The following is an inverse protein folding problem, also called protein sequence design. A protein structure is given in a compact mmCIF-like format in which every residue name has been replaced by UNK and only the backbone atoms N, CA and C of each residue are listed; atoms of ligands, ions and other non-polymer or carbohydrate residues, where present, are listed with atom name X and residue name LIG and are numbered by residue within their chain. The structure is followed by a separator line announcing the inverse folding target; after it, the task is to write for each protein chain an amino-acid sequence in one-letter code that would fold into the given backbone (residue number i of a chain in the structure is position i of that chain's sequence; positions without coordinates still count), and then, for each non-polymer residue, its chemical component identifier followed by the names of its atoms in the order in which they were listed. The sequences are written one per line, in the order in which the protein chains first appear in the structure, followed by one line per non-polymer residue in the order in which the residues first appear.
data_IF_005304714408
#
_entry.id   IF_005304714408
#
_cell.length_a   1.000
_cell.length_b   1.000
_cell.length_c   1.000
_cell.angle_alpha   90.00
_cell.angle_beta   90.00
_cell.angle_gamma   90.00
#
_symmetry.space_group_name_H-M   'P 1'
#
loop_
_entity.id
_entity.type
_entity.pdbx_description
1 polymer ?
#
# COMPACT_ATOMS: atom_id res chain seq x y z
N UNK A 1 -13.79 -3.77 42.66
CA UNK A 1 -12.46 -3.16 43.24
C UNK A 1 -12.04 -4.51 41.88
N UNK A 2 -12.31 -5.42 41.60
CA UNK A 2 -11.57 -6.51 41.23
C UNK A 2 -10.98 -5.72 39.05
N UNK A 3 -11.97 -5.43 38.87
CA UNK A 3 -11.85 -4.77 37.27
C UNK A 3 -11.24 -3.77 37.31
N UNK A 4 -10.51 -3.23 38.28
CA UNK A 4 -9.63 -2.43 38.33
C UNK A 4 -8.36 -2.47 38.38
N UNK A 5 -8.17 -3.68 39.29
CA UNK A 5 -6.88 -4.89 39.71
C UNK A 5 -6.50 -5.55 38.23
N UNK A 6 -7.47 -6.12 37.68
CA UNK A 6 -6.94 -6.91 36.52
C UNK A 6 -6.44 -5.64 35.53
N UNK A 7 -7.21 -5.02 35.32
CA UNK A 7 -6.86 -4.28 34.31
C UNK A 7 -5.51 -3.33 34.85
N UNK A 8 -4.91 -3.27 35.98
CA UNK A 8 -3.54 -2.70 36.32
C UNK A 8 -2.32 -3.65 36.00
N UNK A 9 -2.55 -4.92 36.21
CA UNK A 9 -2.05 -5.89 36.04
C UNK A 9 -2.04 -6.30 34.57
N UNK A 10 -2.67 -6.72 33.47
CA UNK A 10 -2.58 -6.00 32.22
C UNK A 10 -2.00 -5.18 31.86
N UNK A 11 -2.17 -4.17 32.03
CA UNK A 11 -0.90 -3.13 31.65
C UNK A 11 0.46 -2.96 32.30
N UNK A 12 0.44 -3.70 33.32
CA UNK A 12 1.88 -3.89 33.71
C UNK A 12 2.60 -5.24 32.76
N UNK A 13 1.68 -6.43 32.39
CA UNK A 13 2.28 -7.50 31.73
C UNK A 13 2.01 -6.63 30.33
N UNK A 14 1.84 -6.22 29.89
CA UNK A 14 1.89 -5.21 28.65
C UNK A 14 3.23 -4.17 28.07
N UNK A 15 2.85 -3.55 29.28
CA UNK A 15 4.56 -2.53 29.86
C UNK A 15 6.21 -3.55 29.83
N UNK A 16 6.13 -4.71 30.83
CA UNK A 16 6.70 -5.62 30.71
C UNK A 16 7.20 -6.06 29.29
N UNK A 17 6.14 -6.95 29.19
CA UNK A 17 6.52 -7.16 27.39
C UNK A 17 7.11 -6.10 26.55
N UNK A 18 6.60 -5.14 26.76
CA UNK A 18 7.47 -3.99 25.57
C UNK A 18 8.60 -3.82 25.84
N UNK A 19 8.95 -3.55 27.25
CA UNK A 19 10.52 -3.96 27.53
C UNK A 19 11.73 -4.55 27.11
N UNK A 20 11.02 -5.81 27.39
CA UNK A 20 11.78 -7.11 26.83
C UNK A 20 11.87 -6.92 25.25
N UNK A 21 10.77 -6.54 24.62
CA UNK A 21 10.96 -6.68 23.25
C UNK A 21 11.91 -5.10 22.23
N UNK A 22 11.98 -4.35 23.33
CA UNK A 22 11.95 -3.26 23.12
C UNK A 22 13.80 -3.04 22.52
N UNK A 23 14.23 -4.37 22.96
CA UNK A 23 15.70 -4.97 23.12
C UNK A 23 15.94 -6.15 21.41
N UNK A 24 14.49 -5.91 21.03
CA UNK A 24 14.85 -6.98 19.53
C UNK A 24 13.88 -6.44 18.24
N UNK A 25 13.17 -5.00 18.46
CA UNK A 25 13.34 -4.17 17.74
C UNK A 25 14.39 -3.26 17.26
N UNK A 26 14.91 -2.30 16.00
CA UNK A 26 16.00 -1.70 15.55
C UNK A 26 15.48 -0.50 16.02
N UNK A 27 16.35 0.44 16.89
CA UNK A 27 16.36 1.44 17.45
C UNK A 27 15.61 2.39 16.32
N UNK A 28 15.90 2.33 15.11
CA UNK A 28 15.23 3.19 14.03
C UNK A 28 14.22 2.84 14.32
N UNK A 29 13.19 1.72 14.60
CA UNK A 29 12.05 1.86 14.10
C UNK A 29 11.60 2.59 15.87
N UNK A 30 11.98 2.42 16.58
CA UNK A 30 11.91 3.04 17.81
C UNK A 30 11.72 4.02 17.76
N UNK A 31 12.32 5.19 17.19
CA UNK A 31 12.58 6.44 17.72
C UNK A 31 11.50 7.14 16.22
N UNK A 32 10.59 5.96 15.54
CA UNK A 32 9.88 6.65 14.35
C UNK A 32 7.98 6.62 14.67
N UNK A 33 8.14 5.48 15.55
CA UNK A 33 6.41 5.14 15.91
C UNK A 33 6.53 5.43 17.01
N UNK A 34 5.35 5.85 17.62
CA UNK A 34 4.56 5.90 18.49
C UNK A 34 4.47 4.55 19.65
N UNK A 35 4.37 4.15 20.83
CA UNK A 35 4.09 3.19 21.84
C UNK A 35 2.74 2.19 20.77
N UNK A 36 1.68 2.82 20.57
CA UNK A 36 0.60 1.83 20.08
C UNK A 36 0.91 1.41 18.64
N UNK A 37 1.63 1.44 18.03
CA UNK A 37 2.03 1.06 16.76
C UNK A 37 3.37 -0.14 17.42
N UNK A 38 3.71 0.49 18.27
CA UNK A 38 5.47 -1.02 18.21
C UNK A 38 4.34 -1.80 19.12
N UNK A 39 3.48 -2.02 20.37
CA UNK A 39 2.59 -2.47 20.64
C UNK A 39 2.04 -3.84 19.43
N UNK A 40 1.55 -2.84 18.59
CA UNK A 40 0.54 -3.67 17.31
C UNK A 40 1.26 -4.72 16.24
N UNK A 41 2.92 -4.26 16.25
CA UNK A 41 3.75 -4.64 15.65
C UNK A 41 4.20 -6.04 16.62
N UNK A 42 4.53 -5.57 17.94
CA UNK A 42 4.90 -6.89 18.64
C UNK A 42 3.62 -7.95 19.04
N UNK A 43 2.24 -7.44 18.81
CA UNK A 43 1.47 -8.25 18.92
C UNK A 43 1.44 -9.14 17.46
N UNK A 44 2.12 -8.60 16.57
CA UNK A 44 2.03 -9.61 15.25
C UNK A 44 3.16 -10.71 15.05
N UNK A 45 4.21 -10.16 16.28
CA UNK A 45 5.37 -11.42 16.23
C UNK A 45 5.24 -12.01 17.56
N UNK A 46 4.25 -11.77 18.10
CA UNK A 46 4.10 -12.97 19.12
C UNK A 46 2.79 -13.70 18.39
N UNK A 47 1.86 -13.43 17.61
CA UNK A 47 1.55 -14.17 17.39
C UNK A 47 1.94 -14.96 16.32
N UNK A 48 2.74 -14.96 16.12
CA UNK A 48 3.43 -15.73 14.62
C UNK A 48 3.12 -15.31 13.46
N UNK A 49 2.56 -14.08 13.14
CA UNK A 49 2.69 -13.54 12.05
C UNK A 49 3.80 -13.67 11.03
N UNK A 50 4.63 -12.75 11.89
CA UNK A 50 5.86 -12.51 11.19
C UNK A 50 6.83 -12.96 12.76
N UNK A 51 7.87 -13.16 11.73
CA UNK A 51 9.02 -13.54 12.62
C UNK A 51 10.03 -12.19 12.80
N UNK A 52 10.62 -11.66 11.66
CA UNK A 52 11.39 -10.53 12.09
C UNK A 52 11.15 -9.44 11.01
N UNK A 53 10.87 -8.01 11.70
CA UNK A 53 11.24 -6.79 11.02
C UNK A 53 12.36 -6.36 10.93
N UNK A 54 12.97 -6.10 9.52
CA UNK A 54 14.44 -5.16 9.44
C UNK A 54 14.56 -4.30 8.17
N UNK A 55 15.20 -3.01 8.28
CA UNK A 55 15.34 -2.51 7.66
C UNK A 55 14.28 -1.16 6.76
N UNK A 56 14.57 -0.27 6.61
CA UNK A 56 13.60 0.64 5.67
C UNK A 56 13.96 0.12 4.20
N UNK A 57 12.88 -0.35 3.69
CA UNK A 57 12.19 -0.67 2.43
C UNK A 57 12.14 0.90 1.58
N UNK A 58 11.49 1.28 2.05
CA UNK A 58 10.91 2.91 1.29
C UNK A 58 10.35 3.65 2.70
N UNK A 59 10.54 4.94 2.24
CA UNK A 59 10.13 6.14 3.55
C UNK A 59 9.34 6.94 2.83
N UNK A 60 7.84 7.00 2.64
CA UNK A 60 6.82 8.23 2.12
C UNK A 60 6.49 9.09 3.52
N UNK A 61 5.61 10.17 2.81
CA UNK A 61 5.18 11.32 3.56
C UNK A 61 3.82 10.41 4.69
N UNK A 62 3.31 9.38 4.22
CA UNK A 62 2.05 8.73 4.83
C UNK A 62 2.43 7.50 5.45
N UNK A 63 3.60 6.81 5.14
CA UNK A 63 3.78 5.57 5.72
C UNK A 63 5.11 5.27 5.44
N UNK A 64 6.12 3.98 6.13
CA UNK A 64 7.03 3.53 6.01
C UNK A 64 6.84 2.44 5.55
N UNK A 65 7.92 1.32 5.02
CA UNK A 65 7.80 0.01 4.14
C UNK A 65 8.64 -0.33 5.12
N UNK A 66 8.81 -1.74 5.63
CA UNK A 66 9.68 -2.26 6.22
C UNK A 66 9.96 -3.69 5.46
N UNK A 67 11.11 -4.73 5.35
CA UNK A 67 11.31 -5.63 4.96
C UNK A 67 11.17 -6.25 6.36
N UNK A 68 9.96 -7.55 5.84
CA UNK A 68 9.70 -8.62 7.56
C UNK A 68 10.05 -9.53 6.85
N UNK A 69 10.11 -10.50 7.80
CA UNK A 69 10.42 -12.20 7.52
C UNK A 69 9.60 -13.14 7.86
N UNK A 70 9.04 -14.40 7.54
CA UNK A 70 8.22 -14.99 7.56
C UNK A 70 9.30 -16.40 8.55
N UNK A 71 8.78 -17.61 9.27
CA UNK A 71 8.91 -18.64 9.73
C UNK A 71 9.91 -19.17 8.63
N UNK A 72 9.31 -19.68 7.61
CA UNK A 72 10.13 -20.75 6.54
C UNK A 72 10.83 -19.56 5.51
N UNK A 73 11.42 -18.45 5.87
CA UNK A 73 12.00 -17.54 5.24
C UNK A 73 11.29 -16.78 4.15
N UNK A 74 9.97 -16.92 3.88
CA UNK A 74 9.07 -15.85 3.15
C UNK A 74 9.42 -14.03 3.55
N UNK A 75 9.72 -13.67 2.62
CA UNK A 75 10.09 -11.76 2.58
C UNK A 75 8.54 -11.47 2.30
N UNK A 76 8.44 -10.37 3.46
CA UNK A 76 7.24 -9.74 3.37
C UNK A 76 7.56 -8.14 3.30
N UNK A 77 6.38 -7.41 3.06
CA UNK A 77 6.17 -5.52 2.91
C UNK A 77 5.60 -5.42 4.10
N UNK A 78 6.47 -4.65 5.28
CA UNK A 78 5.67 -4.47 5.94
C UNK A 78 5.07 -2.83 6.53
N UNK A 79 4.11 -2.17 5.48
CA UNK A 79 3.84 -0.90 5.52
C UNK A 79 2.96 -0.59 6.99
N UNK A 80 3.95 0.25 7.85
CA UNK A 80 3.26 1.04 8.30
C UNK A 80 3.04 2.55 8.78
N UNK A 81 1.55 3.07 8.22
CA UNK A 81 1.20 4.24 8.08
C UNK A 81 1.71 4.95 9.69
N UNK A 82 1.75 6.45 9.47
CA UNK A 82 2.37 7.58 10.30
C UNK A 82 1.64 7.92 10.88
N UNK A 83 0.93 7.48 12.23
CA UNK A 83 -0.55 8.16 12.71
C UNK A 83 -0.12 9.57 13.39
N UNK A 84 1.51 10.16 12.82
CA UNK A 84 1.32 11.51 13.29
C UNK A 84 1.60 12.98 12.08
N UNK A 85 1.36 11.98 10.96
CA UNK A 85 2.28 12.73 9.82
C UNK A 85 0.86 13.99 9.57
N UNK A 86 1.40 15.24 9.11
CA UNK A 86 0.71 16.29 9.29
C UNK A 86 0.20 16.79 7.63
N UNK A 87 1.10 15.93 6.55
CA UNK A 87 0.70 15.75 5.25
C UNK A 87 -0.52 14.32 5.12
N UNK A 88 -0.08 13.26 5.27
CA UNK A 88 -1.49 12.52 5.58
C UNK A 88 -2.69 13.48 6.13
N UNK A 89 -2.11 14.35 7.15
CA UNK A 89 -3.18 15.10 7.23
C UNK A 89 -4.47 16.16 6.27
N UNK A 90 -3.68 16.69 5.52
CA UNK A 90 -4.21 17.43 4.40
C UNK A 90 -5.33 17.12 3.38
N UNK A 91 -4.45 15.97 2.64
CA UNK A 91 -4.80 15.38 1.69
C UNK A 91 -5.86 14.15 1.37
N UNK A 92 -7.25 14.28 2.52
CA UNK A 92 -7.68 12.80 2.22
C UNK A 92 -9.54 13.02 1.95
N UNK A 93 -9.55 14.04 2.45
CA UNK A 93 -11.02 14.26 2.53
C UNK A 93 -11.96 13.92 1.05
N UNK A 94 -11.26 14.18 -0.04
CA UNK A 94 -11.99 13.69 -1.67
C UNK A 94 -12.51 11.77 -1.63
N UNK A 95 -11.31 11.13 -1.13
CA UNK A 95 -11.27 9.64 -1.41
C UNK A 95 -12.14 8.88 0.12
N UNK A 96 -12.70 9.53 1.02
CA UNK A 96 -13.11 8.67 1.88
C UNK A 96 -15.04 8.81 1.73
N UNK A 97 -15.20 10.34 1.17
CA UNK A 97 -17.01 10.14 0.80
C UNK A 97 -17.17 8.73 0.36
N UNK A 98 -18.55 8.69 0.53
CA UNK A 98 -19.64 7.57 0.21
C UNK A 98 -18.76 5.93 0.01
N UNK A 99 -17.69 5.83 0.88
CA UNK A 99 -17.96 4.27 1.02
C UNK A 99 -18.15 4.37 1.95
N UNK A 100 -19.18 2.55 2.19
CA UNK A 100 -20.48 2.54 2.93
C UNK A 100 -19.78 2.05 4.75
N UNK A 101 -18.51 2.08 5.03
CA UNK A 101 -17.81 1.76 5.89
C UNK A 101 -17.18 3.38 6.65
N UNK A 102 -17.67 4.26 5.64
CA UNK A 102 -17.16 5.74 6.46
C UNK A 102 -18.58 6.38 6.53
N UNK A 103 -19.25 5.86 7.25
CA UNK A 103 -20.48 6.81 7.11
C UNK A 103 -20.49 7.83 7.99
N UNK A 104 -19.21 8.28 9.09
CA UNK A 104 -18.90 9.19 9.41
C UNK A 104 -17.24 9.46 9.86
N UNK A 105 -16.68 10.11 9.28
CA UNK A 105 -14.94 10.06 8.75
C UNK A 105 -14.88 10.35 11.18
N UNK A 106 -14.06 9.64 11.45
CA UNK A 106 -13.81 9.65 12.89
C UNK A 106 -13.29 10.86 12.75
N UNK A 107 -13.51 11.86 14.20
CA UNK A 107 -12.76 12.83 14.71
C UNK A 107 -11.28 12.54 15.23
N UNK A 108 -11.39 11.20 15.82
CA UNK A 108 -9.75 10.79 16.05
C UNK A 108 -8.95 10.66 14.67
N UNK A 109 -7.97 11.00 14.71
CA UNK A 109 -7.30 10.77 13.55
C UNK A 109 -6.40 9.35 13.74
N UNK A 110 -6.39 8.59 14.76
CA UNK A 110 -5.19 7.72 14.33
C UNK A 110 -6.83 6.46 14.13
N UNK A 111 -7.49 6.43 14.77
CA UNK A 111 -9.11 5.63 14.06
C UNK A 111 -9.15 5.76 12.47
N UNK A 112 -9.11 6.78 11.98
CA UNK A 112 -8.94 7.65 10.34
C UNK A 112 -7.57 6.00 10.03
N UNK A 113 -6.40 6.54 10.51
CA UNK A 113 -5.67 6.10 10.00
C UNK A 113 -5.59 4.15 9.82
N UNK A 114 -6.08 3.97 10.59
CA UNK A 114 -6.57 2.27 11.01
C UNK A 114 -7.38 1.74 9.68
N UNK A 115 -8.43 2.86 9.29
CA UNK A 115 -9.74 2.84 8.71
C UNK A 115 -8.67 2.76 7.31
N UNK A 116 -7.63 3.36 6.92
CA UNK A 116 -7.04 3.78 5.99
C UNK A 116 -6.29 2.75 5.09
N UNK A 117 -5.34 1.96 6.36
CA UNK A 117 -4.53 0.52 6.40
C UNK A 117 -5.60 -0.61 6.17
N UNK A 118 -6.74 -0.71 6.33
CA UNK A 118 -8.15 -1.78 6.23
C UNK A 118 -8.36 -1.36 5.23
N UNK A 119 -8.68 -0.24 4.75
CA UNK A 119 -9.07 0.31 3.09
C UNK A 119 -8.13 -0.66 2.08
N UNK A 120 -6.62 -0.17 2.38
CA UNK A 120 -5.48 -0.87 1.92
C UNK A 120 -5.64 -2.30 1.38
N UNK A 121 -5.88 -2.70 2.80
CA UNK A 121 -6.19 -4.17 2.54
C UNK A 121 -6.99 -4.57 2.08
N UNK A 122 -8.46 -4.19 2.10
CA UNK A 122 -9.04 -5.07 0.74
C UNK A 122 -9.07 -4.44 0.02
N UNK A 123 -8.59 -3.36 -0.77
CA UNK A 123 -8.15 -3.01 -2.31
C UNK A 123 -7.51 -3.95 -2.46
N UNK A 124 -6.49 -4.40 -1.88
CA UNK A 124 -5.09 -5.86 -2.45
C UNK A 124 -5.59 -6.36 -2.38
N UNK A 125 -6.65 -7.40 -1.67
CA UNK A 125 -7.05 -8.51 -1.17
C UNK A 125 -8.29 -8.27 -2.68
N UNK A 126 -8.92 -7.40 -2.93
CA UNK A 126 -9.88 -7.39 -4.09
C UNK A 126 -9.44 -7.81 -5.57
N UNK A 127 -8.18 -6.53 -5.56
CA UNK A 127 -7.41 -6.90 -6.49
C UNK A 127 -6.83 -8.20 -6.88
N UNK A 128 -6.09 -8.83 -5.91
CA UNK A 128 -5.25 -10.01 -6.04
C UNK A 128 -6.29 -11.34 -6.29
N UNK A 129 -7.37 -11.40 -5.43
CA UNK A 129 -8.48 -11.90 -5.79
C UNK A 129 -9.16 -12.19 -7.47
N UNK A 130 -8.93 -11.04 -7.95
CA UNK A 130 -9.54 -10.35 -9.54
C UNK A 130 -8.16 -10.87 -10.47
N UNK A 131 -6.88 -11.38 -9.55
CA UNK A 131 -5.73 -11.66 -10.87
C UNK A 131 -5.07 -10.59 -11.21
N UNK A 132 -5.21 -9.41 -10.34
CA UNK A 132 -4.51 -7.85 -10.75
C UNK A 132 -2.80 -8.36 -10.39
N UNK A 133 -1.98 -8.12 -11.02
CA UNK A 133 -0.53 -8.04 -10.42
C UNK A 133 -0.39 -6.78 -9.47
N UNK A 134 -0.71 -7.38 -8.05
CA UNK A 134 -0.75 -6.67 -7.03
C UNK A 134 -0.12 -7.16 -6.08
N UNK A 135 0.67 -6.53 -4.56
CA UNK A 135 1.24 -7.84 -3.54
C UNK A 135 0.00 -8.06 -2.70
N UNK A 136 0.53 -9.75 -2.78
CA UNK A 136 -0.48 -10.20 -2.06
C UNK A 136 -0.69 -9.18 -0.71
N UNK A 137 -1.56 -9.81 -0.19
CA UNK A 137 -2.17 -8.80 1.23
C UNK A 137 -2.41 -10.16 2.28
N UNK A 138 -1.43 -10.37 3.25
CA UNK A 138 -1.13 -11.31 4.25
C UNK A 138 -2.24 -11.00 5.72
N UNK A 139 -1.53 -10.05 6.29
CA UNK A 139 -2.00 -9.33 7.55
C UNK A 139 -2.54 -8.24 7.65
N UNK A 140 -3.23 -7.88 8.31
CA UNK A 140 -3.46 -6.12 8.94
C UNK A 140 -3.98 -6.09 10.29
N UNK A 141 -3.24 -5.31 11.43
CA UNK A 141 -3.34 -4.80 12.28
C UNK A 141 -3.27 -3.33 12.16
N UNK A 142 -4.25 -2.69 12.98
CA UNK A 142 -4.20 -1.56 13.12
C UNK A 142 -4.01 -0.48 12.12
N UNK A 143 -2.53 0.02 12.07
CA UNK A 143 -2.11 0.76 11.09
C UNK A 143 -0.56 0.39 10.66
N UNK A 144 -1.25 -1.37 11.01
CA UNK A 144 0.02 -2.22 10.13
C UNK A 144 -0.65 -2.90 9.16
N UNK A 145 0.36 -2.96 7.83
CA UNK A 145 -0.23 -4.06 6.50
C UNK A 145 0.73 -4.68 6.33
N UNK A 146 0.65 -5.88 6.20
CA UNK A 146 1.81 -7.23 5.97
C UNK A 146 1.24 -7.73 4.72
N UNK A 147 2.35 -7.44 4.03
CA UNK A 147 1.53 -7.68 2.27
C UNK A 147 3.19 -8.64 1.49
N UNK A 148 2.98 -9.55 0.29
CA UNK A 148 4.35 -9.86 -0.26
C UNK A 148 5.17 -8.56 -0.65
N UNK A 149 6.77 -9.22 -0.05
CA UNK A 149 7.67 -8.71 -0.73
C UNK A 149 7.83 -8.91 -2.01
N UNK A 150 7.62 -7.52 -2.65
CA UNK A 150 7.81 -7.63 -4.61
C UNK A 150 9.69 -7.45 -4.49
N UNK A 151 9.96 -8.20 -4.65
CA UNK A 151 11.68 -8.14 -4.73
C UNK A 151 12.30 -9.59 -4.10
N UNK A 152 13.64 -9.69 -4.07
CA UNK A 152 14.33 -10.91 -3.50
C UNK A 152 15.23 -10.27 -2.29
N UNK A 153 16.20 -10.83 -1.50
CA UNK A 153 16.95 -10.77 -0.41
C UNK A 153 16.98 -8.95 -0.03
N UNK A 154 15.66 -9.10 0.69
CA UNK A 154 15.50 -7.79 0.80
C UNK A 154 15.45 -6.49 0.27
N UNK A 155 15.85 -6.52 -1.60
CA UNK A 155 15.69 -5.68 -2.44
C UNK A 155 14.55 -5.51 -2.89
N UNK A 156 14.20 -4.73 -2.92
CA UNK A 156 12.55 -4.50 -3.59
C UNK A 156 13.03 -4.36 -5.05
N UNK A 157 11.66 -4.52 -6.23
CA UNK A 157 11.71 -4.28 -7.53
C UNK A 157 11.74 -2.81 -7.36
N UNK A 158 12.69 -2.17 -8.45
CA UNK A 158 12.41 -0.67 -8.95
C UNK A 158 11.19 -0.46 -9.15
N UNK A 159 10.93 1.03 -8.84
CA UNK A 159 9.76 1.64 -9.03
C UNK A 159 10.05 2.18 -10.87
N UNK A 160 8.75 2.15 -12.08
CA UNK A 160 9.17 2.73 -12.95
C UNK A 160 9.83 3.90 -13.24
N UNK A 161 10.23 4.70 -12.59
CA UNK A 161 10.66 5.89 -12.82
C UNK A 161 11.94 5.70 -12.22
N UNK A 162 12.99 4.54 -11.63
CA UNK A 162 13.85 4.98 -11.21
C UNK A 162 14.81 3.61 -12.29
N UNK A 163 14.21 3.17 -13.10
CA UNK A 163 14.50 2.59 -14.60
C UNK A 163 14.46 3.19 -15.64
N UNK A 164 15.39 3.20 -16.36
CA UNK A 164 15.74 3.29 -18.18
C UNK A 164 15.29 2.45 -19.11
N UNK A 165 14.51 2.18 -19.32
CA UNK A 165 13.85 1.57 -20.57
C UNK A 165 14.20 1.81 -22.27
N UNK A 166 14.60 0.94 -22.95
CA UNK A 166 15.03 1.36 -24.53
C UNK A 166 13.32 1.37 -24.78
N UNK A 167 13.24 2.00 -26.55
CA UNK A 167 11.51 2.32 -26.86
C UNK A 167 10.93 1.15 -26.78
N UNK A 168 11.55 -0.24 -27.59
CA UNK A 168 10.81 -1.17 -27.71
C UNK A 168 10.29 -2.21 -26.76
N UNK A 169 11.00 -1.83 -25.16
CA UNK A 169 10.77 -2.20 -23.99
C UNK A 169 9.65 -1.47 -23.99
N UNK A 170 9.10 0.26 -23.98
CA UNK A 170 8.46 1.07 -23.59
C UNK A 170 7.43 1.03 -24.07
N UNK A 171 7.29 0.54 -25.46
CA UNK A 171 5.96 0.05 -26.01
C UNK A 171 5.71 -1.51 -25.40
N UNK A 172 5.98 -2.40 -25.01
CA UNK A 172 6.11 -3.50 -24.14
C UNK A 172 4.93 -3.07 -22.95
N UNK A 173 5.71 -1.88 -22.22
CA UNK A 173 5.43 -1.87 -20.78
C UNK A 173 4.43 -0.87 -21.11
N UNK A 174 3.97 -0.40 -21.80
CA UNK A 174 2.62 0.80 -22.14
C UNK A 174 1.65 -0.29 -22.40
N UNK A 175 1.95 -1.02 -23.62
CA UNK A 175 0.60 -2.44 -23.66
C UNK A 175 0.43 -3.20 -22.43
N UNK A 176 1.11 -3.46 -21.80
CA UNK A 176 0.95 -4.22 -20.65
C UNK A 176 0.50 -3.20 -19.22
N UNK A 177 0.79 -1.93 -18.94
CA UNK A 177 0.18 -1.74 -18.23
C UNK A 177 -1.26 -0.94 -18.57
N UNK A 178 -1.37 -0.53 -19.84
CA UNK A 178 -2.59 -0.75 -20.65
C UNK A 178 -3.71 -1.78 -20.17
N UNK A 179 -3.44 -2.97 -20.86
CA UNK A 179 -4.01 -3.86 -20.01
C UNK A 179 -4.29 -4.58 -18.51
N UNK A 180 -3.61 -4.29 -17.69
CA UNK A 180 -3.37 -4.44 -16.50
C UNK A 180 -4.72 -3.31 -15.80
N UNK A 181 -4.43 -1.85 -16.16
CA UNK A 181 -5.36 -0.76 -15.73
C UNK A 181 -6.82 -1.08 -16.41
N UNK A 182 -6.80 -1.99 -17.99
CA UNK A 182 -8.09 -2.51 -18.01
C UNK A 182 -8.31 -3.31 -17.08
N UNK A 183 -8.11 -4.93 -16.75
CA UNK A 183 -8.33 -5.38 -15.97
C UNK A 183 -8.88 -4.90 -14.74
N UNK A 184 -8.04 -4.52 -14.03
CA UNK A 184 -8.54 -3.33 -12.96
C UNK A 184 -10.05 -2.87 -13.08
N UNK A 185 -9.97 -2.04 -14.21
CA UNK A 185 -10.97 -1.58 -14.53
C UNK A 185 -12.20 -2.13 -14.72
N UNK A 186 -12.33 -3.09 -15.48
CA UNK A 186 -13.27 -4.18 -16.34
C UNK A 186 -13.66 -5.38 -14.83
N UNK A 187 -12.74 -5.98 -15.04
CA UNK A 187 -12.66 -7.20 -13.88
C UNK A 187 -12.78 -7.01 -12.76
N UNK A 188 -11.77 -6.56 -11.72
CA UNK A 188 -11.97 -6.18 -10.14
C UNK A 188 -13.21 -4.44 -10.43
N UNK A 189 -13.79 -3.94 -11.62
CA UNK A 189 -14.42 -3.00 -11.02
C UNK A 189 -13.74 -2.14 -10.65
N UNK A 190 -12.75 -1.98 -10.56
CA UNK A 190 -11.68 -0.84 -9.43
C UNK A 190 -11.39 0.57 -10.29
N UNK A 191 -10.87 1.61 -10.13
CA UNK A 191 -9.93 2.21 -10.73
C UNK A 191 -8.85 2.80 -9.40
N UNK A 192 -7.50 3.18 -9.52
CA UNK A 192 -6.31 3.34 -8.92
C UNK A 192 -6.31 5.10 -9.12
N UNK A 193 -6.87 5.51 -7.63
CA UNK A 193 -6.98 6.69 -7.17
C UNK A 193 -5.98 7.59 -7.55
N UNK A 194 -4.81 6.91 -7.40
CA UNK A 194 -3.15 8.12 -7.34
C UNK A 194 -2.18 7.62 -8.39
N UNK A 195 -2.79 6.86 -9.64
CA UNK A 195 -1.94 6.46 -10.38
C UNK A 195 -0.97 7.57 -10.94
N UNK A 196 0.28 7.15 -10.91
CA UNK A 196 1.69 7.58 -11.27
C UNK A 196 2.68 6.39 -11.36
N UNK A 197 3.74 6.97 -12.04
CA UNK A 197 4.87 6.20 -12.13
C UNK A 197 5.60 5.96 -11.13
N UNK A 198 5.04 6.25 -9.93
CA UNK A 198 5.43 6.27 -8.35
C UNK A 198 5.14 5.37 -7.84
N UNK A 199 3.93 4.79 -8.24
CA UNK A 199 2.86 3.55 -7.92
C UNK A 199 3.48 2.15 -8.49
N UNK A 200 4.10 2.06 -9.71
CA UNK A 200 4.61 1.02 -10.62
C UNK A 200 5.65 0.46 -10.01
N UNK A 201 5.41 -0.77 -9.98
CA UNK A 201 6.70 -1.65 -9.75
C UNK A 201 6.95 -2.11 -10.96
N UNK A 202 8.73 -2.50 -11.33
CA UNK A 202 8.58 -3.15 -12.47
C UNK A 202 10.02 -4.37 -12.30
N UNK A 203 10.10 -5.29 -12.94
CA UNK A 203 10.14 -6.63 -12.74
C UNK A 203 11.59 -7.11 -14.04
N UNK A 204 12.51 -8.22 -13.93
CA UNK A 204 13.50 -8.50 -14.43
C UNK A 204 12.82 -9.22 -16.18
N UNK A 205 11.95 -8.65 -16.15
CA UNK A 205 11.36 -9.57 -17.41
C UNK A 205 9.65 -8.16 -17.96
N UNK A 206 9.92 -6.81 -17.52
CA UNK A 206 8.44 -6.08 -17.89
C UNK A 206 7.70 -6.68 -17.35
N UNK A 207 7.29 -7.07 -15.73
CA UNK A 207 6.36 -7.01 -15.02
C UNK A 207 5.61 -6.18 -14.43
N UNK A 208 4.48 -5.96 -14.22
CA UNK A 208 4.38 -4.54 -13.88
C UNK A 208 3.03 -4.82 -12.79
N UNK A 209 3.53 -4.43 -11.62
CA UNK A 209 2.78 -4.56 -10.24
C UNK A 209 2.37 -3.13 -9.73
N UNK A 210 1.07 -3.22 -9.53
CA UNK A 210 0.28 -2.26 -8.95
C UNK A 210 1.00 -1.72 -7.89
N UNK A 211 1.04 -0.85 -6.67
CA UNK A 211 0.83 -0.78 -5.44
C UNK A 211 0.90 0.27 -5.01
N UNK A 212 0.52 1.04 -3.42
CA UNK A 212 -0.61 1.73 -2.67
C UNK A 212 -1.84 1.82 -3.34
N UNK A 213 -2.54 1.13 -3.09
CA UNK A 213 -3.87 0.75 -3.35
C UNK A 213 -4.84 1.62 -2.44
N UNK A 214 -4.34 2.24 -1.38
CA UNK A 214 -5.10 3.18 -0.13
C UNK A 214 -6.39 4.01 -0.89
N UNK A 215 -6.04 4.23 -2.16
CA UNK A 215 -6.63 5.52 -2.64
C UNK A 215 -7.66 4.99 -3.76
N UNK A 216 -7.84 3.70 -3.82
CA UNK A 216 -8.46 3.42 -5.18
C UNK A 216 -9.61 3.01 -4.80
N UNK A 217 -10.65 3.28 -5.87
CA UNK A 217 -12.07 3.06 -5.52
C UNK A 217 -12.87 2.36 -6.61
N UNK A 218 -14.18 2.17 -6.42
CA UNK A 218 -14.67 1.47 -7.09
C UNK A 218 -15.09 2.32 -8.49
N UNK A 219 -15.58 1.29 -9.60
CA UNK A 219 -15.46 1.97 -10.82
C UNK A 219 -17.04 2.86 -10.64
N UNK A 220 -18.28 2.53 -9.74
CA UNK A 220 -19.31 3.48 -9.74
C UNK A 220 -19.40 4.40 -8.61
N UNK A 221 -18.21 4.93 -7.74
CA UNK A 221 -17.32 6.19 -7.48
C UNK A 221 -17.82 7.16 -8.09
N UNK A 222 -18.52 7.92 -7.82
CA UNK A 222 -18.66 9.46 -7.88
C UNK A 222 -17.20 10.47 -9.09
N UNK A 223 -16.31 9.90 -8.50
CA UNK A 223 -14.97 10.37 -8.62
C UNK A 223 -14.19 9.48 -9.50
N UNK A 224 -14.50 8.31 -9.77
CA UNK A 224 -14.08 7.20 -10.24
C UNK A 224 -13.46 7.73 -11.85
N UNK A 225 -14.28 8.14 -12.45
CA UNK A 225 -13.77 8.80 -14.08
C UNK A 225 -12.77 9.48 -13.85
N UNK A 226 -13.14 10.81 -12.89
CA UNK A 226 -12.01 11.74 -12.60
C UNK A 226 -10.63 11.35 -12.75
N UNK A 227 -10.42 10.21 -11.57
CA UNK A 227 -9.43 9.55 -11.17
C UNK A 227 -8.75 8.54 -11.81
N UNK A 228 -9.28 7.95 -13.16
CA UNK A 228 -8.91 7.58 -14.34
C UNK A 228 -8.79 8.00 -15.28
N UNK A 229 -8.98 9.33 -16.01
CA UNK A 229 -8.49 10.36 -16.50
C UNK A 229 -7.68 10.89 -16.14
N UNK A 230 -7.18 11.38 -14.92
CA UNK A 230 -5.79 11.92 -14.23
C UNK A 230 -4.86 10.37 -14.81
N UNK A 231 -5.19 10.00 -14.53
CA UNK A 231 -4.04 8.65 -13.84
C UNK A 231 -3.65 8.15 -15.41
N UNK A 232 -4.77 7.97 -16.52
CA UNK A 232 -3.94 7.63 -17.62
C UNK A 232 -3.29 8.79 -18.38
N UNK A 233 -3.67 10.30 -17.89
CA UNK A 233 -3.10 11.20 -18.35
C UNK A 233 -1.61 11.47 -17.56
N UNK A 234 -1.51 11.01 -16.53
CA UNK A 234 0.26 11.15 -15.97
C UNK A 234 0.68 10.26 -16.23
N UNK A 235 0.40 9.20 -17.03
CA UNK A 235 0.88 7.69 -17.48
C UNK A 235 1.50 8.03 -18.30
N UNK A 236 0.56 8.73 -20.03
CA UNK A 236 0.76 9.05 -20.99
C UNK A 236 1.95 10.27 -20.67
N UNK A 237 2.08 11.11 -19.95
CA UNK A 237 3.02 11.92 -19.79
C UNK A 237 4.42 11.22 -19.11
N UNK A 238 4.40 10.62 -18.76
CA UNK A 238 5.29 9.75 -18.14
C UNK A 238 6.17 9.00 -19.53
N UNK A 239 5.62 8.24 -20.12
CA UNK A 239 5.42 7.45 -21.71
C UNK A 239 6.02 8.81 -22.89
N UNK A 240 5.54 9.71 -22.62
CA UNK A 240 5.78 10.91 -23.86
C UNK A 240 7.32 11.44 -23.56
N UNK A 241 7.63 11.73 -22.37
CA UNK A 241 8.90 12.34 -21.72
C UNK A 241 9.77 10.97 -22.30
N UNK A 242 9.66 9.69 -21.92
CA UNK A 242 10.37 9.01 -22.20
C UNK A 242 10.80 8.47 -23.70
N UNK A 243 10.17 8.80 -24.27
CA UNK A 243 10.35 8.89 -26.46
C UNK A 243 8.83 8.33 -27.00
N UNK A 244 8.39 7.53 -26.19
CA UNK A 244 7.19 7.09 -26.37
C UNK A 244 6.17 8.32 -27.21
N UNK A 245 5.36 8.26 -28.06
CA UNK A 245 4.19 8.75 -28.49
C UNK A 245 2.64 7.74 -28.30
N UNK A 246 2.17 8.66 -27.18
CA UNK A 246 1.08 7.86 -26.57
C UNK A 246 -0.10 9.59 -26.26
N UNK A 247 -1.08 9.19 -26.72
CA UNK A 247 -2.61 10.04 -26.50
C UNK A 247 -3.32 9.51 -25.27
N UNK A 248 -3.55 10.89 -24.44
CA UNK A 248 -4.53 10.11 -23.66
C UNK A 248 -5.77 9.30 -23.23
N UNK A 249 -6.58 10.09 -24.46
CA UNK A 249 -7.75 9.75 -24.84
C UNK A 249 -7.83 8.32 -25.07
N UNK A 250 -7.18 8.07 -26.71
CA UNK A 250 -6.99 6.65 -27.00
C UNK A 250 -6.46 5.75 -25.86
N UNK A 251 -5.58 6.03 -24.78
CA UNK A 251 -5.43 5.15 -23.74
C UNK A 251 -6.21 4.91 -22.91
N UNK A 252 -6.91 6.05 -22.41
CA UNK A 252 -8.46 5.67 -21.80
C UNK A 252 -9.55 4.82 -22.16
N UNK A 253 -9.77 5.15 -23.67
CA UNK A 253 -10.98 4.81 -24.22
C UNK A 253 -10.07 2.72 -24.12
N UNK A 254 -8.69 2.41 -24.81
CA UNK A 254 -8.75 0.92 -24.22
C UNK A 254 -8.25 0.53 -22.91
N UNK A 255 -8.18 1.21 -21.98
CA UNK A 255 -8.56 0.70 -20.39
C UNK A 255 -9.82 0.48 -20.69
N UNK A 256 -10.81 1.57 -20.90
CA UNK A 256 -12.29 1.01 -21.02
C UNK A 256 -12.94 0.08 -21.59
N UNK A 257 -12.10 -0.48 -23.07
CA UNK A 257 -12.80 -1.17 -23.74
C UNK A 257 -12.17 -2.97 -23.80
N UNK A 258 -11.05 -2.80 -23.68
CA UNK A 258 -10.05 -3.77 -23.79
C UNK A 258 -9.27 -3.36 -24.59
N UNK A 259 -7.57 -3.77 -24.81
CA UNK A 259 -6.88 -4.25 -26.13
C UNK A 259 -7.61 -5.04 -27.12
#
# INVERSE_FOLDING_TARGET
MEKKVARREFMREREQRYLEKRSELDESLEEVFDRQTLMSLYDMLNTKKLKEVRGVVSSGKESRVYHGLGWNGEEYAVKIYLVSSAEFRRNRLPYVVNVPRFKKIPKDFRRFVYLWSEREYSNLSDSYNAGLPVPKPFHQHRNILVMQFLGEKGVRLPLLHEEKFELDELEKLYERLVDVLGRMYRNAGMVHGDLSQYNIMVGRGLEVYLIDLAQAVRRDHPLAETFLRHGTQVLCGFFNKAGLRVDPASTLEMVRRGA
#
